data_IF_166421198828
#
_entry.id   IF_166421198828
#
_cell.length_a   1.000
_cell.length_b   1.000
_cell.length_c   1.000
_cell.angle_alpha   90.00
_cell.angle_beta   90.00
_cell.angle_gamma   90.00
#
_symmetry.space_group_name_H-M   'P 1'
#
loop_
_entity.id
_entity.type
_entity.pdbx_description
1 polymer ?
#
# COMPACT_ATOMS: atom_id res chain seq x y z
N UNK A 1 4.20 5.82 -8.36
CA UNK A 1 3.40 4.86 -9.20
C UNK A 1 2.05 5.98 -9.40
N UNK A 2 1.25 6.73 -8.12
CA UNK A 2 0.31 7.13 -8.82
C UNK A 2 0.26 8.48 -10.18
N UNK A 3 1.14 9.33 -10.27
CA UNK A 3 1.76 9.61 -11.55
C UNK A 3 1.34 9.22 -12.65
N UNK A 4 2.18 7.96 -12.69
CA UNK A 4 2.06 6.96 -13.99
C UNK A 4 0.65 6.09 -14.15
N UNK A 5 -0.15 5.82 -13.19
CA UNK A 5 -1.55 5.66 -13.17
C UNK A 5 -2.33 6.37 -13.53
N UNK A 6 -2.23 7.88 -13.83
CA UNK A 6 -3.36 9.09 -14.39
C UNK A 6 -2.78 8.75 -15.60
N UNK A 7 -1.53 8.45 -16.19
CA UNK A 7 -1.33 9.24 -17.50
C UNK A 7 -2.06 7.80 -18.19
N UNK A 8 -0.91 6.52 -17.86
CA UNK A 8 -1.85 5.16 -17.86
C UNK A 8 -3.04 4.82 -18.50
N UNK A 9 -3.76 5.13 -17.40
CA UNK A 9 -4.82 4.72 -17.21
C UNK A 9 -6.15 6.37 -17.41
N UNK A 10 -5.65 7.18 -18.23
CA UNK A 10 -6.29 8.15 -18.04
C UNK A 10 -7.15 8.55 -17.61
N UNK A 11 -7.07 9.00 -16.10
CA UNK A 11 -7.45 9.27 -14.89
C UNK A 11 -8.30 10.40 -14.97
N UNK A 12 -7.94 11.32 -15.55
CA UNK A 12 -8.55 12.44 -16.08
C UNK A 12 -9.67 12.74 -16.75
N UNK A 13 -10.37 11.64 -17.15
CA UNK A 13 -11.39 11.27 -17.98
C UNK A 13 -12.60 10.75 -17.63
N UNK A 14 -11.63 9.95 -16.02
CA UNK A 14 -13.15 9.47 -15.23
C UNK A 14 -13.05 9.89 -14.02
N UNK A 15 -11.90 11.21 -13.59
CA UNK A 15 -12.04 11.68 -12.05
C UNK A 15 -11.93 12.88 -12.31
N UNK A 16 -12.63 13.88 -11.58
CA UNK A 16 -12.63 15.22 -11.53
C UNK A 16 -11.01 15.94 -10.99
N UNK A 17 -10.71 16.83 -11.27
CA UNK A 17 -9.19 17.35 -10.51
C UNK A 17 -8.91 17.56 -9.51
N UNK A 18 -10.43 17.34 -8.45
CA UNK A 18 -10.26 17.55 -7.06
C UNK A 18 -9.82 15.78 -6.83
N UNK A 19 -10.59 14.66 -7.44
CA UNK A 19 -10.11 13.69 -7.36
C UNK A 19 -8.66 13.15 -7.23
N UNK A 20 -8.01 13.91 -8.55
CA UNK A 20 -6.67 13.64 -8.84
C UNK A 20 -5.97 14.15 -7.75
N UNK A 21 -6.27 15.62 -7.52
CA UNK A 21 -5.54 15.93 -6.12
C UNK A 21 -5.30 15.54 -5.05
N UNK A 22 -6.13 14.59 -4.64
CA UNK A 22 -6.51 13.69 -3.61
C UNK A 22 -6.20 12.29 -3.49
N UNK A 23 -5.52 12.21 -4.77
CA UNK A 23 -5.22 11.41 -5.40
C UNK A 23 -3.64 11.20 -4.69
N UNK A 24 -3.33 12.19 -5.22
CA UNK A 24 -1.68 12.68 -5.42
C UNK A 24 -1.29 13.21 -4.17
N UNK A 25 -2.08 13.97 -3.19
CA UNK A 25 -1.89 14.49 -1.82
C UNK A 25 -1.35 13.09 -1.28
N UNK A 26 -2.84 12.75 -1.16
CA UNK A 26 -2.67 10.81 -0.19
C UNK A 26 -1.45 10.50 -0.73
N UNK A 27 -1.30 9.97 -1.70
CA UNK A 27 -0.21 9.36 -1.90
C UNK A 27 1.06 9.50 -1.53
N UNK A 28 1.40 10.69 -1.80
CA UNK A 28 2.65 11.57 -1.08
C UNK A 28 2.59 11.51 0.73
N UNK A 29 1.57 11.83 1.29
CA UNK A 29 1.11 12.27 2.69
C UNK A 29 1.46 10.33 3.44
N UNK A 30 0.58 9.18 2.76
CA UNK A 30 0.45 8.00 3.40
C UNK A 30 1.19 7.21 4.31
N UNK A 31 2.59 7.53 4.05
CA UNK A 31 3.51 7.02 5.29
C UNK A 31 4.06 7.57 6.14
N UNK A 32 3.66 9.03 6.35
CA UNK A 32 4.37 10.26 7.47
C UNK A 32 4.65 9.74 8.62
N UNK A 33 5.54 10.23 9.23
CA UNK A 33 6.48 10.01 10.21
C UNK A 33 6.43 8.56 10.82
N UNK A 34 6.26 7.59 9.80
CA UNK A 34 6.49 6.04 9.99
C UNK A 34 7.71 5.54 11.01
N UNK A 35 7.41 5.02 12.58
CA UNK A 35 8.35 4.50 13.09
C UNK A 35 9.21 3.24 13.14
N UNK A 36 9.27 2.68 11.89
CA UNK A 36 9.70 1.52 11.27
C UNK A 36 9.11 0.24 12.24
N UNK A 37 8.03 0.16 12.93
CA UNK A 37 7.13 -0.84 13.17
C UNK A 37 5.69 -0.53 12.90
N UNK A 38 5.55 -2.31 12.11
CA UNK A 38 3.68 -2.15 11.70
C UNK A 38 2.61 -2.12 13.10
N UNK A 39 1.89 -1.89 13.07
CA UNK A 39 0.47 -1.72 13.80
C UNK A 39 0.80 -2.80 14.55
N UNK A 40 0.80 -4.13 14.15
CA UNK A 40 0.60 -5.31 15.29
C UNK A 40 1.90 -5.16 16.60
N UNK A 41 3.14 -4.16 15.76
CA UNK A 41 3.81 -3.62 17.51
C UNK A 41 3.48 -3.22 17.91
N UNK A 42 2.64 -1.85 17.18
CA UNK A 42 1.92 -1.02 18.13
C UNK A 42 1.13 -1.15 19.30
N UNK A 43 0.44 -1.98 19.03
CA UNK A 43 -0.73 -2.50 19.50
C UNK A 43 0.10 -3.49 20.51
N UNK A 44 0.88 -4.92 20.20
CA UNK A 44 1.34 -5.44 21.28
C UNK A 44 1.89 -5.00 22.32
N UNK A 45 3.33 -4.18 21.72
CA UNK A 45 4.10 -3.08 22.86
C UNK A 45 2.91 -2.09 23.41
N UNK A 46 1.68 -1.99 22.93
CA UNK A 46 0.96 -0.71 23.94
C UNK A 46 1.34 0.22 23.83
N UNK A 47 1.86 1.10 22.67
CA UNK A 47 2.73 2.10 22.39
C UNK A 47 1.91 3.39 22.50
N UNK A 48 2.49 4.23 22.69
CA UNK A 48 1.81 5.53 22.67
C UNK A 48 0.72 5.88 21.45
N UNK A 49 0.46 5.48 20.24
CA UNK A 49 0.63 5.59 19.39
C UNK A 49 -0.98 4.45 19.14
N UNK A 50 -1.06 3.15 19.46
CA UNK A 50 -1.73 2.07 19.85
C UNK A 50 -2.67 2.77 20.78
N UNK A 51 -2.45 3.44 22.25
CA UNK A 51 -2.87 3.61 22.89
C UNK A 51 -4.08 5.28 22.44
N UNK A 52 -3.33 5.95 21.81
CA UNK A 52 -3.80 7.54 21.25
C UNK A 52 -5.10 6.79 20.22
N UNK A 53 -5.03 5.39 19.43
CA UNK A 53 -5.62 5.01 18.38
C UNK A 53 -7.03 4.33 18.59
N UNK A 54 -6.93 3.88 20.20
CA UNK A 54 -7.49 2.83 20.78
C UNK A 54 -7.07 1.35 19.68
N UNK A 55 -6.04 1.00 19.45
CA UNK A 55 -5.56 -0.01 18.81
C UNK A 55 -6.50 -0.19 16.95
N UNK A 56 -6.86 0.98 16.47
CA UNK A 56 -7.65 0.86 15.44
C UNK A 56 -6.63 1.67 14.44
N UNK A 57 -6.28 1.17 13.07
CA UNK A 57 -5.21 1.28 12.51
C UNK A 57 -4.14 2.63 13.04
N UNK A 58 -3.62 2.60 13.78
CA UNK A 58 -2.87 3.47 14.90
C UNK A 58 -1.64 4.30 13.60
N UNK A 59 -1.09 4.01 12.98
CA UNK A 59 -0.02 4.31 12.12
C UNK A 59 -0.90 4.80 10.64
N UNK A 60 -1.60 4.63 10.30
CA UNK A 60 -2.39 5.36 8.72
C UNK A 60 -3.38 6.29 9.64
N UNK A 61 -4.04 6.40 10.86
CA UNK A 61 -4.25 7.29 11.54
C UNK A 61 -3.43 8.51 11.90
N UNK A 62 -2.12 8.18 12.64
CA UNK A 62 -1.05 9.04 12.56
C UNK A 62 -0.39 9.66 10.99
N UNK A 63 0.02 8.88 10.53
CA UNK A 63 0.14 10.08 8.93
C UNK A 63 -0.80 10.38 8.62
N UNK A 64 -2.07 10.04 9.05
CA UNK A 64 -3.00 11.39 8.03
C UNK A 64 -3.08 12.78 9.35
N UNK A 65 -2.96 12.33 10.63
CA UNK A 65 -2.77 13.28 11.45
C UNK A 65 -1.72 14.52 10.96
N UNK A 66 -0.41 13.99 10.86
CA UNK A 66 0.77 14.84 10.67
C UNK A 66 0.31 15.53 9.28
N UNK A 67 0.07 14.70 8.00
CA UNK A 67 0.01 15.58 6.84
C UNK A 67 -1.26 16.78 7.05
N UNK A 68 -2.36 16.58 8.07
CA UNK A 68 -2.99 17.80 8.16
C UNK A 68 -2.61 18.60 9.51
N UNK A 69 -1.68 18.15 10.28
CA UNK A 69 -1.28 19.32 11.09
C UNK A 69 0.12 19.92 10.10
N UNK A 70 1.07 19.23 9.06
CA UNK A 70 1.98 19.81 8.01
C UNK A 70 0.62 21.19 7.56
N UNK A 71 -0.35 20.82 7.01
CA UNK A 71 -1.38 21.47 5.55
C UNK A 71 -1.72 22.69 7.11
N UNK A 72 -2.05 22.65 8.68
CA UNK A 72 -2.15 23.59 9.24
C UNK A 72 -1.24 24.99 9.19
N UNK A 73 -0.47 24.64 8.77
CA UNK A 73 0.63 25.73 8.93
C UNK A 73 0.87 26.80 7.92
N UNK A 74 -0.10 27.86 7.54
CA UNK A 74 0.31 28.76 6.56
C UNK A 74 1.37 28.36 5.62
N UNK A 75 2.49 28.55 5.86
CA UNK A 75 3.50 28.43 5.21
C UNK A 75 3.67 27.31 4.17
N UNK A 76 2.91 25.67 4.10
CA UNK A 76 2.89 24.74 3.85
C UNK A 76 1.52 24.65 3.59
N UNK A 77 0.68 25.17 3.80
CA UNK A 77 -1.11 25.08 3.08
C UNK A 77 -1.18 25.32 1.77
N UNK A 78 -1.10 24.49 1.19
CA UNK A 78 -0.91 24.14 -0.15
C UNK A 78 -2.86 24.57 -0.59
N UNK A 79 -3.61 24.46 -0.10
CA UNK A 79 -4.94 24.55 0.11
C UNK A 79 -5.72 25.63 0.64
N UNK A 80 -4.45 26.68 0.75
CA UNK A 80 -5.34 28.07 1.36
C UNK A 80 -5.86 29.26 0.62
N UNK A 81 -6.05 28.63 -0.84
CA UNK A 81 -7.25 29.20 -1.50
C UNK A 81 -8.17 28.65 -2.05
N UNK A 82 -8.40 27.36 -1.74
CA UNK A 82 -9.29 26.37 -1.75
C UNK A 82 -10.35 27.10 -1.09
N UNK A 83 -11.93 26.96 -1.23
CA UNK A 83 -12.78 27.60 -0.91
C UNK A 83 -13.04 26.22 0.57
N UNK A 84 -13.88 26.53 1.69
CA UNK A 84 -14.06 25.73 2.69
C UNK A 84 -14.65 24.55 2.71
N UNK A 85 -15.68 24.54 1.69
CA UNK A 85 -16.62 23.38 1.32
C UNK A 85 -15.60 22.20 0.44
N UNK A 86 -14.36 22.96 -0.82
CA UNK A 86 -13.57 22.24 -1.45
C UNK A 86 -12.73 21.57 -0.26
N UNK A 87 -11.94 22.36 0.35
CA UNK A 87 -11.14 21.49 1.46
C UNK A 87 -12.14 20.73 2.50
N UNK A 88 -12.93 20.86 2.62
CA UNK A 88 -13.47 19.26 3.54
C UNK A 88 -13.85 18.18 2.71
N UNK A 89 -14.44 18.27 0.94
CA UNK A 89 -14.17 17.42 0.48
C UNK A 89 -12.65 16.73 0.31
N UNK A 90 -11.59 17.55 0.18
CA UNK A 90 -10.33 17.55 -0.08
C UNK A 90 -9.98 16.67 0.92
N UNK A 91 -10.14 16.70 2.28
CA UNK A 91 -9.78 16.78 3.51
C UNK A 91 -10.40 15.18 3.81
N UNK A 92 -11.77 14.38 3.82
CA UNK A 92 -12.37 13.56 3.52
C UNK A 92 -11.67 12.54 2.76
N UNK A 93 -11.76 12.86 1.54
CA UNK A 93 -11.08 11.68 0.75
C UNK A 93 -9.82 11.35 1.33
N UNK A 94 -8.70 12.65 1.00
CA UNK A 94 -7.39 11.89 1.79
C UNK A 94 -7.47 11.29 3.22
N UNK A 95 -8.47 11.53 4.25
CA UNK A 95 -8.27 10.50 5.38
C UNK A 95 -8.85 9.02 4.87
N UNK A 96 -9.66 8.97 3.90
CA UNK A 96 -10.37 7.74 3.22
C UNK A 96 -8.91 6.95 2.83
N UNK A 97 -8.18 7.69 1.92
CA UNK A 97 -6.99 6.88 1.14
C UNK A 97 -5.75 6.44 2.25
N UNK A 98 -5.98 7.39 3.01
CA UNK A 98 -4.23 6.92 3.91
C UNK A 98 -5.20 6.22 4.97
N UNK A 99 -6.32 5.87 5.61
CA UNK A 99 -6.84 4.31 6.28
C UNK A 99 -6.89 3.63 5.21
N UNK A 100 -6.54 3.27 4.02
CA UNK A 100 -7.31 2.42 3.21
C UNK A 100 -5.62 1.55 3.00
N UNK A 101 -4.63 2.50 3.05
CA UNK A 101 -3.67 1.63 3.01
C UNK A 101 -2.88 0.58 4.00
N UNK A 102 -4.08 0.51 4.93
CA UNK A 102 -3.61 -0.80 6.02
C UNK A 102 -4.10 -1.96 5.58
N UNK A 103 -2.79 -2.86 5.40
CA UNK A 103 -3.21 -3.75 4.91
C UNK A 103 -3.86 -4.74 6.06
N UNK A 104 -4.05 -4.91 6.84
CA UNK A 104 -5.31 -5.69 8.01
C UNK A 104 -7.03 -5.29 7.31
N UNK A 105 -7.06 -4.24 6.21
CA UNK A 105 -8.03 -3.87 5.62
C UNK A 105 -8.08 -4.68 3.88
N UNK A 106 -6.91 -5.23 3.69
CA UNK A 106 -6.72 -5.81 2.12
C UNK A 106 -7.85 -6.39 1.39
N UNK A 107 -8.36 -7.26 2.45
CA UNK A 107 -8.88 -8.38 2.34
C UNK A 107 -10.56 -7.69 1.85
N UNK A 108 -11.21 -7.20 3.06
CA UNK A 108 -12.29 -6.42 3.45
C UNK A 108 -12.45 -5.08 2.08
N UNK A 109 -11.51 -4.44 1.60
CA UNK A 109 -11.58 -3.48 0.55
C UNK A 109 -11.41 -3.85 -1.03
N UNK A 110 -10.58 -5.37 -0.82
CA UNK A 110 -10.69 -6.24 -2.32
C UNK A 110 -12.17 -7.03 -2.72
N UNK A 111 -12.74 -7.12 -1.20
CA UNK A 111 -14.21 -7.99 -1.93
C UNK A 111 -15.24 -6.93 -2.31
N UNK A 112 -15.40 -5.90 -1.40
CA UNK A 112 -15.94 -4.88 -1.55
C UNK A 112 -15.73 -4.23 -3.06
N UNK A 113 -14.76 -4.12 -3.50
CA UNK A 113 -14.54 -3.33 -4.94
C UNK A 113 -15.03 -4.71 -5.69
N UNK A 114 -14.59 -6.23 -5.69
CA UNK A 114 -15.07 -7.43 -6.58
C UNK A 114 -16.63 -7.24 -6.66
N UNK A 115 -17.22 -7.15 -5.51
CA UNK A 115 -18.64 -6.95 -5.45
C UNK A 115 -18.75 -5.74 -6.24
N UNK A 116 -18.51 -4.25 -6.18
CA UNK A 116 -18.99 -3.44 -7.46
C UNK A 116 -18.16 -3.12 -8.64
N UNK A 117 -17.65 -4.05 -9.07
CA UNK A 117 -16.94 -4.47 -10.36
C UNK A 117 -17.90 -5.88 -10.95
N UNK A 118 -18.78 -5.92 -10.33
CA UNK A 118 -19.92 -6.22 -11.36
C UNK A 118 -20.89 -5.99 -12.24
N UNK A 119 -20.90 -4.38 -11.63
CA UNK A 119 -22.21 -3.25 -12.10
C UNK A 119 -21.28 -2.05 -12.01
N UNK A 120 -19.78 -1.80 -12.19
CA UNK A 120 -19.57 -0.80 -12.00
C UNK A 120 -19.54 0.43 -12.88
N UNK A 121 -19.92 1.41 -12.24
CA UNK A 121 -20.75 2.91 -12.70
C UNK A 121 -19.98 4.05 -12.39
N UNK A 122 -19.29 5.06 -12.73
CA UNK A 122 -18.28 5.97 -12.89
C UNK A 122 -19.26 6.80 -11.94
N UNK A 123 -20.73 7.09 -12.57
CA UNK A 123 -21.11 8.17 -11.54
C UNK A 123 -21.60 8.23 -10.41
N UNK A 124 -21.71 6.71 -9.95
CA UNK A 124 -21.89 6.62 -8.45
C UNK A 124 -20.40 6.79 -7.22
N UNK A 125 -20.72 7.26 -6.42
CA UNK A 125 -19.55 8.08 -5.31
C UNK A 125 -19.05 6.99 -4.84
N UNK A 126 -19.86 5.98 -4.29
CA UNK A 126 -19.06 4.99 -3.49
C UNK A 126 -18.18 3.94 -4.92
N UNK A 127 -18.36 3.98 -5.67
CA UNK A 127 -17.81 3.04 -6.63
C UNK A 127 -16.71 3.91 -6.68
N UNK A 128 -16.74 5.16 -7.31
CA UNK A 128 -15.34 5.85 -7.41
C UNK A 128 -14.26 6.38 -6.09
N UNK A 129 -15.20 5.88 -5.04
CA UNK A 129 -14.50 6.40 -3.68
C UNK A 129 -13.72 4.69 -3.66
N UNK A 130 -14.20 3.59 -3.92
CA UNK A 130 -13.40 1.97 -3.65
C UNK A 130 -12.50 2.20 -4.68
N UNK A 131 -12.48 2.39 -6.02
CA UNK A 131 -11.67 2.53 -6.96
C UNK A 131 -10.54 3.64 -6.37
N UNK A 132 -10.65 5.07 -6.07
CA UNK A 132 -9.91 5.52 -5.26
C UNK A 132 -8.96 4.82 -4.37
N UNK A 133 -9.40 3.91 -3.28
CA UNK A 133 -8.82 3.37 -2.35
C UNK A 133 -8.12 2.49 -2.97
N UNK A 134 -8.24 1.58 -4.35
CA UNK A 134 -7.63 0.67 -4.96
C UNK A 134 -6.62 0.78 -5.35
N UNK A 135 -6.51 2.33 -5.65
CA UNK A 135 -5.40 2.82 -6.89
C UNK A 135 -4.65 3.32 -5.69
N UNK A 136 -4.60 3.87 -4.37
CA UNK A 136 -3.50 4.20 -3.77
C UNK A 136 -3.19 2.93 -3.41
N UNK A 137 -3.73 1.82 -2.61
CA UNK A 137 -3.38 0.58 -2.50
C UNK A 137 -2.28 0.42 -3.66
N UNK A 138 -2.78 0.07 -4.73
CA UNK A 138 -1.47 -0.53 -6.26
C UNK A 138 -0.37 0.24 -6.29
N UNK A 139 -0.67 1.75 -5.94
CA UNK A 139 0.28 2.44 -5.96
C UNK A 139 1.65 1.93 -4.57
N UNK A 140 0.71 1.81 -3.81
CA UNK A 140 1.53 1.48 -2.23
C UNK A 140 2.55 0.47 -2.11
N UNK A 141 2.23 -0.77 -2.52
CA UNK A 141 2.47 -1.84 -2.68
C UNK A 141 2.81 -2.27 -4.15
N UNK A 142 3.61 -0.96 -5.07
CA UNK A 142 3.88 -1.18 -6.64
C UNK A 142 5.20 -1.53 -6.60
N UNK A 143 6.15 -2.16 -5.90
CA UNK A 143 7.60 -2.26 -5.75
C UNK A 143 7.67 -3.32 -7.43
N UNK A 144 7.26 -4.55 -7.16
CA UNK A 144 7.33 -5.38 -8.02
C UNK A 144 6.78 -5.18 -9.35
N UNK A 145 6.13 -4.15 -9.30
CA UNK A 145 5.47 -3.50 -11.43
C UNK A 145 6.61 -3.12 -11.93
N UNK A 146 7.83 -2.74 -10.80
CA UNK A 146 8.72 -1.81 -11.46
C UNK A 146 9.93 -2.88 -12.20
N UNK A 147 10.74 -2.34 -13.08
CA UNK A 147 11.91 -3.43 -13.75
C UNK A 147 12.79 -3.81 -12.45
N UNK A 148 13.23 -4.97 -12.60
CA UNK A 148 13.80 -5.79 -11.80
C UNK A 148 14.60 -5.41 -11.04
N UNK A 149 15.91 -4.13 -12.05
CA UNK A 149 16.85 -3.80 -11.25
C UNK A 149 16.70 -2.30 -9.93
N UNK A 150 15.15 -2.14 -10.39
CA UNK A 150 14.66 -1.16 -9.85
C UNK A 150 13.92 -1.64 -8.37
N UNK A 151 13.77 -2.41 -8.71
CA UNK A 151 12.24 -3.22 -7.68
C UNK A 151 13.00 -4.14 -6.47
N UNK A 152 14.25 -4.79 -7.03
CA UNK A 152 15.01 -6.12 -5.87
C UNK A 152 15.46 -5.03 -5.02
N UNK A 153 16.51 -3.94 -4.96
CA UNK A 153 16.74 -3.43 -3.77
C UNK A 153 15.75 -3.30 -2.87
N UNK A 154 14.64 -2.74 -3.51
CA UNK A 154 13.42 -2.69 -2.17
C UNK A 154 12.99 -3.86 -1.20
N UNK A 155 13.23 -4.95 -1.93
CA UNK A 155 12.95 -6.11 -1.10
C UNK A 155 13.91 -6.58 0.25
N UNK A 156 15.65 -5.64 -0.13
CA UNK A 156 16.37 -5.64 0.98
C UNK A 156 16.16 -4.65 1.84
N UNK A 157 15.58 -3.76 1.52
CA UNK A 157 15.17 -2.41 3.02
C UNK A 157 13.55 -3.26 3.15
N UNK A 158 13.15 -3.63 2.95
CA UNK A 158 11.97 -4.20 3.37
C UNK A 158 12.29 -5.16 4.40
N UNK A 159 12.81 -6.50 3.97
CA UNK A 159 13.53 -6.68 4.95
C UNK A 159 14.51 -6.55 6.10
N UNK A 160 15.29 -5.49 5.74
CA UNK A 160 15.98 -5.10 6.79
C UNK A 160 15.25 -4.22 7.64
N UNK A 161 13.60 -3.83 7.26
CA UNK A 161 12.88 -2.89 8.14
C UNK A 161 12.16 -4.10 9.27
N UNK A 162 11.54 -4.94 8.74
CA UNK A 162 10.84 -6.28 8.97
C UNK A 162 11.44 -7.34 10.19
N UNK A 163 12.91 -7.65 9.48
CA UNK A 163 13.82 -7.91 10.65
C UNK A 163 14.53 -7.39 11.80
N UNK A 164 14.48 -5.84 11.68
CA UNK A 164 14.12 -4.78 13.38
C UNK A 164 13.35 -5.15 14.09
N UNK A 165 12.28 -5.64 13.48
CA UNK A 165 10.98 -5.44 14.43
C UNK A 165 11.24 -6.83 14.72
N UNK A 166 10.99 -8.24 14.32
CA UNK A 166 11.08 -8.83 14.58
C UNK A 166 12.19 -9.16 15.78
N UNK A 167 13.59 -9.28 15.11
CA UNK A 167 14.76 -9.27 16.77
C UNK A 167 13.80 -8.35 17.69
N UNK A 168 13.38 -7.38 17.57
CA UNK A 168 12.84 -6.40 18.88
C UNK A 168 11.93 -7.10 19.65
N UNK A 169 10.66 -7.54 18.53
CA UNK A 169 9.90 -8.14 19.17
C UNK A 169 10.61 -9.36 20.27
N UNK A 170 11.51 -10.53 19.71
CA UNK A 170 12.01 -11.34 19.90
C UNK A 170 12.69 -10.80 21.33
N UNK A 171 13.63 -9.71 21.70
CA UNK A 171 13.83 -9.38 23.06
C UNK A 171 12.91 -8.86 23.52
N UNK A 172 11.65 -8.07 23.47
CA UNK A 172 10.56 -7.90 24.50
C UNK A 172 10.12 -8.98 24.64
N UNK A 173 10.35 -9.97 24.41
CA UNK A 173 8.85 -11.31 24.76
C UNK A 173 7.53 -10.90 24.05
N UNK A 174 7.79 -10.50 23.08
CA UNK A 174 6.48 -10.29 22.44
C UNK A 174 6.26 -11.35 20.67
N UNK A 175 5.45 -11.39 21.09
CA UNK A 175 4.84 -12.14 19.89
C UNK A 175 5.42 -11.78 17.93
N UNK A 176 5.99 -12.85 17.78
CA UNK A 176 6.58 -12.41 16.26
C UNK A 176 5.79 -13.65 15.05
N UNK A 177 5.79 -12.40 14.29
CA UNK A 177 4.89 -12.94 12.83
C UNK A 177 6.11 -13.63 12.12
N UNK A 178 5.87 -15.00 11.51
CA UNK A 178 6.64 -16.00 10.88
C UNK A 178 7.20 -15.22 9.61
N UNK A 179 6.58 -14.34 8.84
CA UNK A 179 7.05 -13.82 7.82
C UNK A 179 7.53 -12.75 7.97
N UNK A 180 8.18 -12.14 9.25
CA UNK A 180 9.42 -11.35 9.73
C UNK A 180 10.22 -11.90 10.35
N UNK A 181 10.15 -13.04 10.34
CA UNK A 181 11.24 -13.94 11.33
C UNK A 181 12.45 -14.11 10.48
N UNK A 182 13.60 -13.52 10.45
CA UNK A 182 15.09 -13.56 10.03
C UNK A 182 15.19 -14.78 9.94
N UNK A 183 15.31 -15.95 10.85
CA UNK A 183 15.23 -17.41 11.19
C UNK A 183 14.58 -18.02 9.70
N UNK A 184 13.67 -17.59 9.03
CA UNK A 184 12.81 -18.22 8.16
C UNK A 184 12.59 -17.70 7.17
N UNK A 185 12.47 -16.49 6.88
CA UNK A 185 12.66 -15.67 5.19
C UNK A 185 13.85 -15.23 4.77
N UNK A 186 13.14 -15.65 3.41
CA UNK A 186 14.21 -15.61 2.30
C UNK A 186 13.90 -14.40 1.27
N UNK A 187 14.44 -14.19 0.36
CA UNK A 187 13.93 -12.73 -0.46
C UNK A 187 12.85 -13.73 -1.27
N UNK A 188 12.91 -14.77 -1.95
CA UNK A 188 11.99 -15.67 -2.45
C UNK A 188 11.10 -15.82 -1.93
N UNK A 189 11.21 -16.32 -0.60
CA UNK A 189 9.47 -16.71 -0.20
C UNK A 189 8.53 -15.65 0.36
N UNK A 190 9.74 -14.08 0.84
CA UNK A 190 8.36 -12.94 0.83
C UNK A 190 8.10 -12.80 -0.27
N UNK A 191 8.51 -12.48 -1.37
CA UNK A 191 7.64 -11.98 -2.77
C UNK A 191 7.00 -12.81 -3.42
N UNK A 192 7.13 -14.29 -3.21
CA UNK A 192 6.31 -15.47 -3.89
C UNK A 192 4.83 -14.97 -3.55
N UNK A 193 4.95 -15.36 -2.46
CA UNK A 193 3.13 -15.79 -1.37
C UNK A 193 2.59 -13.77 -1.93
N UNK A 194 3.14 -12.55 -1.72
CA UNK A 194 2.56 -11.32 -1.69
C UNK A 194 2.35 -11.23 -3.25
N UNK A 195 3.31 -11.41 -4.62
CA UNK A 195 3.08 -11.46 -5.64
C UNK A 195 1.73 -12.38 -6.22
N UNK A 196 1.72 -13.54 -5.83
CA UNK A 196 0.58 -14.15 -6.37
C UNK A 196 -0.72 -13.92 -5.56
N UNK A 197 -0.76 -13.66 -4.34
CA UNK A 197 -2.15 -13.75 -3.81
C UNK A 197 -2.58 -11.82 -3.33
N UNK A 198 -1.63 -11.08 -3.55
CA UNK A 198 -2.25 -9.75 -3.11
C UNK A 198 -1.78 -9.06 -4.14
N UNK A 199 -0.58 -8.91 -4.89
CA UNK A 199 -0.42 -8.27 -6.09
C UNK A 199 -1.84 -8.24 -7.22
N UNK A 200 -1.22 -9.59 -7.94
CA UNK A 200 -1.53 -10.35 -9.40
C UNK A 200 -3.13 -10.10 -8.74
N UNK A 201 -3.63 -10.55 -7.98
CA UNK A 201 -4.95 -10.61 -8.15
C UNK A 201 -5.88 -8.94 -8.08
N UNK A 202 -5.39 -8.25 -7.05
CA UNK A 202 -5.33 -6.52 -7.13
C UNK A 202 -5.48 -6.19 -8.49
N UNK A 203 -4.37 -5.90 -9.33
CA UNK A 203 -4.06 -5.87 -10.43
C UNK A 203 -5.06 -5.99 -11.72
N UNK A 204 -5.21 -8.00 -11.47
CA UNK A 204 -5.75 -8.28 -12.05
C UNK A 204 -7.42 -7.24 -12.33
N UNK A 205 -7.78 -7.35 -11.04
CA UNK A 205 -9.12 -6.45 -10.97
C UNK A 205 -9.27 -4.93 -11.38
N UNK A 206 -8.18 -4.57 -11.24
CA UNK A 206 -7.79 -3.20 -12.26
C UNK A 206 -8.22 -3.04 -13.44
N UNK A 207 -7.13 -4.38 -14.15
CA UNK A 207 -7.30 -4.54 -15.36
C UNK A 207 -8.56 -4.63 -16.07
N UNK A 208 -9.68 -5.11 -15.18
CA UNK A 208 -10.60 -5.13 -16.02
C UNK A 208 -11.44 -3.41 -16.68
N UNK A 209 -11.04 -2.66 -15.83
CA UNK A 209 -11.59 -1.38 -16.09
C UNK A 209 -10.52 -0.72 -17.11
N UNK A 210 -9.13 -0.95 -16.57
CA UNK A 210 -8.01 -0.49 -17.37
C UNK A 210 -7.04 -1.65 -17.87
N UNK A 211 -7.50 -2.15 -18.76
CA UNK A 211 -6.98 -2.98 -20.02
C UNK A 211 -5.70 -3.13 -20.31
N UNK A 212 -5.33 -1.93 -20.66
CA UNK A 212 -3.32 -1.09 -20.68
C UNK A 212 -2.72 -1.68 -19.29
N UNK A 213 -3.09 -1.54 -17.90
CA UNK A 213 -2.46 -2.23 -16.83
C UNK A 213 -1.57 -3.75 -16.98
N UNK A 214 -2.62 -4.52 -18.17
CA UNK A 214 -1.94 -6.38 -17.96
C UNK A 214 -0.55 -5.61 -18.82
N UNK A 215 -0.69 -5.50 -19.89
CA UNK A 215 1.08 -5.28 -20.35
C UNK A 215 2.05 -4.48 -19.61
N UNK A 216 1.50 -3.60 -18.86
CA UNK A 216 2.43 -2.75 -18.50
C UNK A 216 3.01 -2.97 -16.62
N UNK A 217 2.34 -3.54 -16.24
CA UNK A 217 2.03 -3.67 -15.30
C UNK A 217 1.74 -5.49 -14.47
N UNK A 218 0.69 -6.22 -15.13
CA UNK A 218 1.05 -7.40 -14.30
C UNK A 218 1.87 -8.37 -15.45
N UNK A 219 2.18 -8.21 -16.61
CA UNK A 219 3.67 -8.99 -17.35
C UNK A 219 5.07 -8.41 -16.42
N UNK A 220 5.19 -7.72 -15.24
CA UNK A 220 6.01 -7.80 -14.84
C UNK A 220 6.04 -8.54 -13.49
N UNK A 221 4.67 -8.41 -13.29
CA UNK A 221 4.24 -9.17 -11.82
C UNK A 221 4.49 -10.44 -12.26
N UNK A 222 4.27 -10.83 -13.44
CA UNK A 222 4.17 -12.52 -13.98
C UNK A 222 5.93 -12.56 -13.66
N UNK A 223 6.62 -12.05 -14.43
CA UNK A 223 8.22 -12.55 -14.59
C UNK A 223 8.92 -12.23 -13.30
N UNK A 224 8.56 -10.90 -12.41
CA UNK A 224 8.79 -11.34 -11.35
C UNK A 224 8.33 -12.54 -10.23
N UNK A 225 7.19 -12.89 -9.92
CA UNK A 225 6.93 -14.11 -9.94
C UNK A 225 7.41 -14.93 -10.17
N UNK A 226 8.10 -15.83 -11.34
CA UNK A 226 8.17 -16.86 -12.27
C UNK A 226 10.08 -16.88 -11.72
N UNK A 227 10.65 -15.56 -11.22
CA UNK A 227 12.25 -15.35 -11.36
C UNK A 227 12.23 -15.95 -9.77
N UNK A 228 11.10 -15.03 -8.66
CA UNK A 228 11.42 -15.68 -7.35
C UNK A 228 11.22 -17.12 -7.09
N UNK A 229 10.37 -17.38 -7.38
CA UNK A 229 9.87 -18.94 -7.99
C UNK A 229 10.93 -19.96 -8.20
N UNK A 230 11.98 -20.07 -9.13
CA UNK A 230 13.90 -19.94 -9.74
C UNK A 230 14.19 -20.08 -8.37
N UNK A 231 14.39 -18.71 -8.02
CA UNK A 231 15.33 -18.39 -6.98
C UNK A 231 15.08 -19.20 -5.72
N UNK A 232 13.84 -19.76 -5.38
CA UNK A 232 13.38 -20.31 -4.29
C UNK A 232 14.18 -22.08 -4.44
N UNK A 233 13.64 -22.46 -5.73
CA UNK A 233 14.10 -23.39 -6.04
C UNK A 233 15.87 -23.89 -5.71
N UNK A 234 16.22 -22.84 -6.62
CA UNK A 234 17.93 -22.72 -6.27
C UNK A 234 18.69 -23.18 -4.71
N UNK A 235 17.47 -22.04 -3.51
CA UNK A 235 17.89 -21.97 -2.73
C UNK A 235 17.16 -23.00 -1.80
N UNK A 236 16.51 -23.92 -2.06
CA UNK A 236 16.61 -25.59 -1.84
C UNK A 236 16.88 -25.90 -2.03
N UNK A 237 17.90 -26.15 -3.18
CA UNK A 237 18.85 -27.24 -3.87
C UNK A 237 19.85 -27.05 -3.22
N UNK A 238 20.26 -25.73 -2.78
CA UNK A 238 21.63 -25.31 -2.24
C UNK A 238 21.78 -25.84 -0.55
N UNK A 239 20.47 -25.68 -0.13
CA UNK A 239 20.12 -26.50 1.11
C UNK A 239 19.98 -27.78 1.49
N UNK A 240 19.71 -28.55 0.48
CA UNK A 240 19.80 -30.40 0.40
C UNK A 240 21.42 -30.66 0.44
N UNK A 241 22.26 -29.57 -0.22
CA UNK A 241 23.41 -30.14 -0.24
C UNK A 241 24.67 -29.72 0.80
N UNK A 242 24.00 -28.69 1.55
CA UNK A 242 25.02 -28.55 3.14
C UNK A 242 24.28 -28.93 4.39
#
# INVERSE_FOLDING_TARGET
>A
MMYSMVWLCRLQEKFSQMDILILMTAAVCHDLDHPGYNNTYQINARTELAVRYNDISPLENHHCAVAFQILAQPECNIFANVQPDGFKQIRQGMITLILATDMARHAEIMDSFKETMENFDYSNEEHMTLLKMILIKCCDISNEVRPMEVAEPWVDCLLEEYFMQSDREKSEGLPVAPFMDRDKVTKATAQIGFIKFVLIPMFETVTKLFPVVEEIMLQPLWESRDRYEELKQMDDAMKEVT
#
